data_IF_081076944040
#
_entry.id   IF_081076944040
#
_cell.length_a   1.000
_cell.length_b   1.000
_cell.length_c   1.000
_cell.angle_alpha   90.00
_cell.angle_beta   90.00
_cell.angle_gamma   90.00
#
_symmetry.space_group_name_H-M   'P 1'
#
loop_
_entity.id
_entity.type
_entity.pdbx_description
1 polymer ?
#
# COMPACT_ATOMS: atom_id res chain seq x y z
N UNK A 1 5.38 -34.99 -2.39
CA UNK A 1 5.31 -33.34 -2.75
C UNK A 1 5.08 -32.24 -1.39
N UNK A 2 4.93 -31.28 -1.25
CA UNK A 2 5.90 -30.18 -1.13
C UNK A 2 5.12 -29.54 -0.21
N UNK A 3 5.75 -29.60 0.79
CA UNK A 3 4.76 -29.26 2.51
C UNK A 3 4.87 -27.76 2.86
N UNK A 4 5.73 -27.02 1.77
CA UNK A 4 5.66 -25.63 1.38
C UNK A 4 4.13 -24.85 0.69
N UNK A 5 3.72 -25.92 0.46
CA UNK A 5 2.86 -25.62 -0.74
C UNK A 5 1.54 -25.40 -0.46
N UNK A 6 1.18 -26.40 1.01
CA UNK A 6 0.10 -26.60 1.77
C UNK A 6 0.06 -25.44 3.13
N UNK A 7 1.07 -24.91 3.54
CA UNK A 7 1.22 -23.59 4.51
C UNK A 7 0.78 -22.54 3.57
N UNK A 8 1.36 -22.32 2.15
CA UNK A 8 1.07 -20.99 1.45
C UNK A 8 -0.55 -21.21 0.95
N UNK A 9 -1.64 -22.19 1.43
CA UNK A 9 -2.37 -22.00 0.60
C UNK A 9 -3.65 -22.45 2.03
N UNK A 10 -3.09 -22.26 3.42
CA UNK A 10 -3.82 -22.85 4.11
C UNK A 10 -5.12 -21.70 4.55
N UNK A 11 -6.62 -22.43 4.63
CA UNK A 11 -7.69 -21.20 4.81
C UNK A 11 -7.48 -20.98 6.22
N UNK A 12 -7.19 -19.93 5.87
CA UNK A 12 -6.64 -18.98 7.85
C UNK A 12 -8.35 -18.37 7.79
N UNK A 13 -9.50 -18.29 7.30
CA UNK A 13 -10.82 -18.77 7.72
C UNK A 13 -11.70 -19.36 8.82
N UNK A 14 -10.79 -20.67 8.65
CA UNK A 14 -11.54 -21.90 9.97
C UNK A 14 -10.35 -21.71 11.12
N UNK A 15 -9.48 -20.41 10.93
CA UNK A 15 -8.80 -20.05 12.24
C UNK A 15 -9.36 -18.45 12.83
N UNK A 16 -9.44 -17.75 11.98
CA UNK A 16 -9.55 -16.48 12.66
C UNK A 16 -10.21 -15.78 11.81
N UNK A 17 -10.75 -14.20 11.85
CA UNK A 17 -11.81 -13.51 11.45
C UNK A 17 -10.68 -12.55 10.55
N UNK A 18 -9.20 -12.40 11.41
CA UNK A 18 -8.30 -11.40 10.76
C UNK A 18 -7.97 -11.99 8.91
N UNK A 19 -7.27 -10.39 8.30
CA UNK A 19 -7.53 -10.79 6.95
C UNK A 19 -5.79 -10.02 6.54
N UNK A 20 -5.23 -10.44 5.78
CA UNK A 20 -4.00 -10.25 5.34
C UNK A 20 -4.23 -9.31 4.44
N UNK A 21 -4.01 -7.67 4.42
CA UNK A 21 -4.07 -6.70 3.36
C UNK A 21 -3.10 -6.63 2.70
N UNK A 22 -2.45 -6.63 1.27
CA UNK A 22 -1.33 -5.77 0.38
C UNK A 22 -1.62 -4.60 0.08
N UNK A 23 -1.00 -3.50 0.88
CA UNK A 23 -0.95 -2.22 -0.17
C UNK A 23 0.18 -2.07 -0.79
N UNK A 24 -0.06 -1.97 -1.94
CA UNK A 24 0.50 -2.12 -3.61
C UNK A 24 0.57 -0.04 -3.76
N UNK A 25 1.34 0.09 -4.27
CA UNK A 25 2.16 1.92 -5.02
C UNK A 25 3.07 1.51 -6.06
N UNK A 26 3.08 2.72 -6.39
CA UNK A 26 3.92 2.87 -8.02
C UNK A 26 5.49 3.40 -6.80
N UNK A 27 6.58 2.68 -7.22
CA UNK A 27 7.86 3.26 -7.39
C UNK A 27 8.24 4.35 -7.33
N UNK A 28 9.67 4.73 -7.09
CA UNK A 28 10.21 5.56 -7.70
C UNK A 28 10.52 6.18 -8.93
N UNK A 29 10.47 4.94 -9.64
CA UNK A 29 10.81 4.85 -11.07
C UNK A 29 9.75 5.41 -12.06
N UNK A 30 8.26 5.42 -11.08
CA UNK A 30 7.23 5.79 -12.06
C UNK A 30 6.28 4.24 -13.12
N UNK A 31 7.49 3.12 -12.68
CA UNK A 31 7.48 1.97 -13.76
C UNK A 31 7.16 0.88 -13.00
N UNK A 32 7.97 1.05 -11.83
CA UNK A 32 7.89 -0.39 -10.90
C UNK A 32 6.93 -0.26 -9.88
N UNK A 33 6.47 -1.52 -9.65
CA UNK A 33 5.77 -1.70 -8.62
C UNK A 33 5.93 -2.48 -7.10
N UNK A 34 5.43 -2.00 -6.06
CA UNK A 34 6.11 -1.99 -4.95
C UNK A 34 4.56 -2.64 -3.98
N UNK A 35 4.88 -3.48 -3.07
CA UNK A 35 3.59 -3.98 -2.14
C UNK A 35 4.41 -4.16 -0.62
N UNK A 36 3.76 -4.15 0.35
CA UNK A 36 3.86 -5.30 1.78
C UNK A 36 2.18 -5.14 2.79
N UNK A 37 2.29 -6.43 2.98
CA UNK A 37 1.37 -7.07 3.71
C UNK A 37 1.16 -5.97 5.14
N UNK A 38 0.12 -6.07 5.75
CA UNK A 38 0.02 -6.25 7.02
C UNK A 38 -1.75 -7.22 7.46
N UNK A 39 -1.46 -7.66 8.78
CA UNK A 39 -2.61 -8.27 9.51
C UNK A 39 -3.95 -6.93 9.90
N UNK A 40 -5.18 -7.14 9.24
CA UNK A 40 -5.76 -6.50 9.99
C UNK A 40 -7.09 -7.45 10.82
N UNK A 41 -7.57 -6.74 11.89
CA UNK A 41 -8.83 -7.76 12.53
C UNK A 41 -10.12 -7.97 11.88
N UNK A 42 -10.22 -8.18 10.83
CA UNK A 42 -11.45 -8.48 10.40
C UNK A 42 -11.11 -7.86 8.53
N UNK A 43 -12.30 -8.53 7.64
CA UNK A 43 -12.49 -7.61 7.04
C UNK A 43 -13.53 -6.27 6.14
N UNK A 44 -12.80 -5.46 5.23
CA UNK A 44 -12.94 -4.00 5.24
C UNK A 44 -13.54 -4.19 3.99
N UNK A 45 -14.89 -3.46 3.50
CA UNK A 45 -15.98 -3.15 2.71
C UNK A 45 -14.90 -2.27 1.50
N UNK A 46 -14.53 -0.96 2.44
CA UNK A 46 -14.46 0.13 1.28
C UNK A 46 -12.81 0.56 1.87
N UNK A 47 -12.26 1.22 0.78
CA UNK A 47 -10.70 2.00 0.73
C UNK A 47 -10.65 3.11 1.37
N UNK A 48 -11.54 3.35 2.07
CA UNK A 48 -11.72 4.52 3.30
C UNK A 48 -11.90 4.37 4.45
N UNK A 49 -12.03 2.80 4.62
CA UNK A 49 -11.71 2.69 5.87
C UNK A 49 -10.59 1.55 6.50
N UNK A 50 -9.76 1.48 5.23
CA UNK A 50 -8.15 1.30 5.60
C UNK A 50 -7.65 1.85 6.30
N UNK A 51 -6.81 1.52 7.31
CA UNK A 51 -6.21 2.29 7.97
C UNK A 51 -4.78 2.64 6.88
N UNK A 52 -4.64 3.97 7.31
CA UNK A 52 -3.19 4.27 6.35
C UNK A 52 -2.03 4.21 6.65
N UNK A 53 -1.41 4.26 6.08
CA UNK A 53 -0.02 3.01 6.04
C UNK A 53 0.98 3.89 4.82
N UNK A 54 2.31 4.01 6.00
CA UNK A 54 3.75 4.63 5.83
C UNK A 54 5.00 3.52 4.84
N UNK A 55 5.71 3.65 4.12
CA UNK A 55 6.90 3.13 3.63
C UNK A 55 8.12 3.73 3.75
N UNK A 56 9.66 3.25 3.60
CA UNK A 56 10.69 3.51 3.77
C UNK A 56 10.88 4.34 2.39
N UNK A 57 10.94 5.25 1.83
CA UNK A 57 10.92 6.32 0.44
C UNK A 57 12.36 6.26 -0.09
N UNK A 58 13.31 6.14 0.83
CA UNK A 58 14.81 6.06 0.46
C UNK A 58 15.20 5.35 -0.15
N UNK A 59 14.18 3.50 -0.25
CA UNK A 59 14.75 2.77 0.01
C UNK A 59 14.09 2.40 -2.06
N UNK A 60 12.99 3.11 -2.48
CA UNK A 60 12.10 3.49 -3.56
C UNK A 60 12.18 4.63 -4.08
N UNK A 61 13.66 5.21 -3.76
CA UNK A 61 13.80 6.73 -4.46
C UNK A 61 12.44 8.04 -4.54
N UNK A 62 11.70 7.54 -3.59
CA UNK A 62 10.38 8.59 -3.24
C UNK A 62 11.23 9.52 -2.62
N UNK A 63 12.09 9.94 -1.61
CA UNK A 63 12.17 10.60 -0.21
C UNK A 63 13.76 10.37 0.08
N UNK A 64 14.28 11.09 0.42
CA UNK A 64 15.65 11.58 1.14
C UNK A 64 16.13 10.90 2.17
N UNK A 65 17.38 10.35 2.49
CA UNK A 65 17.31 9.37 3.86
C UNK A 65 17.26 10.36 5.12
N UNK A 66 17.71 11.16 5.52
CA UNK A 66 17.05 12.43 5.94
C UNK A 66 15.39 12.23 6.36
N UNK A 67 14.83 12.13 5.77
CA UNK A 67 13.24 12.61 5.42
C UNK A 67 12.45 11.20 4.73
N UNK A 68 12.56 9.95 5.12
CA UNK A 68 12.64 9.21 4.11
C UNK A 68 10.85 8.59 4.01
N UNK A 69 9.77 9.02 5.41
CA UNK A 69 8.80 8.54 5.14
C UNK A 69 7.74 9.17 4.04
N UNK A 70 7.10 8.25 3.59
CA UNK A 70 6.12 8.00 2.21
C UNK A 70 5.05 7.02 2.50
N UNK A 71 3.94 7.83 2.35
CA UNK A 71 1.91 6.96 2.56
C UNK A 71 2.02 6.47 1.83
N UNK A 72 1.80 4.75 1.56
CA UNK A 72 1.11 3.57 0.69
C UNK A 72 0.34 4.93 -0.54
N UNK A 73 -0.65 6.08 -0.43
CA UNK A 73 -1.18 6.27 -1.22
C UNK A 73 -0.51 7.78 -2.11
N UNK A 74 0.77 7.19 -1.98
CA UNK A 74 2.00 8.14 -2.69
C UNK A 74 1.74 9.72 -2.27
N UNK A 75 2.08 9.89 -0.77
CA UNK A 75 1.93 11.47 -0.16
C UNK A 75 3.35 11.37 0.52
N UNK A 76 3.42 12.64 1.43
CA UNK A 76 4.44 13.02 2.33
C UNK A 76 3.85 12.80 3.43
N UNK A 77 4.35 13.12 4.77
CA UNK A 77 3.65 12.80 6.07
C UNK A 77 2.75 14.03 5.82
N UNK A 78 2.93 14.93 5.69
CA UNK A 78 2.66 16.50 5.30
C UNK A 78 1.34 16.71 4.42
N UNK A 79 1.01 15.60 3.76
CA UNK A 79 -0.04 15.17 3.01
C UNK A 79 -0.12 15.99 1.52
N UNK A 80 1.36 16.47 1.05
CA UNK A 80 1.55 16.20 -0.20
C UNK A 80 1.42 15.36 -1.09
N UNK A 81 1.59 15.35 -2.66
CA UNK A 81 1.44 14.05 -3.24
C UNK A 81 2.72 14.61 -3.61
N UNK A 82 3.35 12.76 -3.90
CA UNK A 82 4.92 13.12 -4.06
C UNK A 82 4.90 13.13 -5.81
N UNK A 83 6.09 13.48 -6.77
CA UNK A 83 6.33 13.95 -8.25
C UNK A 83 5.69 12.74 -9.15
N UNK A 84 5.97 11.37 -7.87
CA UNK A 84 5.52 9.63 -8.89
C UNK A 84 3.85 9.52 -8.97
N UNK A 85 3.65 10.38 -7.67
CA UNK A 85 1.86 9.89 -7.87
C UNK A 85 0.93 11.03 -8.94
N UNK A 86 0.88 10.20 -9.76
CA UNK A 86 -0.02 10.40 -11.37
C UNK A 86 -1.33 10.30 -10.60
N UNK A 87 -1.81 9.68 -9.83
CA UNK A 87 -3.05 9.61 -9.53
C UNK A 87 -3.94 11.02 -9.23
N UNK A 88 -3.44 11.63 -8.11
CA UNK A 88 -3.85 12.47 -7.63
C UNK A 88 -4.32 13.80 -8.81
N UNK A 89 -3.70 14.14 -9.45
CA UNK A 89 -3.93 14.96 -10.59
C UNK A 89 -4.95 14.28 -11.74
N UNK A 90 -4.90 13.36 -11.79
CA UNK A 90 -6.29 12.43 -12.64
C UNK A 90 -7.64 12.56 -11.79
N UNK A 91 -7.04 12.64 -10.48
CA UNK A 91 -8.93 12.24 -9.40
C UNK A 91 -9.62 14.06 -10.13
N UNK A 92 -8.84 14.88 -10.24
CA UNK A 92 -8.97 16.11 -10.10
C UNK A 92 -9.91 16.58 -11.67
N UNK A 93 -9.45 15.85 -12.74
CA UNK A 93 -10.07 15.72 -13.68
C UNK A 93 -11.18 14.98 -14.03
N UNK A 94 -11.42 14.17 -13.28
CA UNK A 94 -12.31 13.39 -13.32
C UNK A 94 -13.52 13.23 -12.24
N UNK A 95 -13.40 14.40 -11.66
CA UNK A 95 -14.20 15.16 -10.00
C UNK A 95 -15.42 15.39 -10.90
N UNK A 96 -16.24 14.78 -10.51
CA UNK A 96 -17.84 15.19 -11.01
C UNK A 96 -18.12 16.56 -10.51
N UNK A 97 -18.91 17.11 -10.71
CA UNK A 97 -19.38 18.87 -10.67
C UNK A 97 -19.95 18.65 -9.75
#
# INVERSE_FOLDING_TARGET
>A
MSLLADLINLNLSVCTEHIISEYIWVGGSGMDIKSKARTLAGPVTAPDKLPKWNYDGSSTGQAPGEDSEVMCDCYTPAGHPIPTNKRYNATKIFKPP
#
